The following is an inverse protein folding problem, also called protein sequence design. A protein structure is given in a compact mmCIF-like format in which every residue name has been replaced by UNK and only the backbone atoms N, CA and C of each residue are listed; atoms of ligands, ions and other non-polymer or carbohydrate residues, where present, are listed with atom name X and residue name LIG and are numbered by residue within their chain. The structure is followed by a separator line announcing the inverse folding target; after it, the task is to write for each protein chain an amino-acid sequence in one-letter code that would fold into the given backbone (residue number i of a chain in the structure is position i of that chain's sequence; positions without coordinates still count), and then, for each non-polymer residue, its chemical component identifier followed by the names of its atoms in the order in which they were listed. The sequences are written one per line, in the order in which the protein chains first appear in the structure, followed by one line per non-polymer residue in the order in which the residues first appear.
data_IF_052122024364
#
_entry.id   IF_052122024364
#
_cell.length_a   1.000
_cell.length_b   1.000
_cell.length_c   1.000
_cell.angle_alpha   90.00
_cell.angle_beta   90.00
_cell.angle_gamma   90.00
#
_symmetry.space_group_name_H-M   'P 1'
#
loop_
_entity.id
_entity.type
_entity.pdbx_description
1 polymer ?
#
# COMPACT_ATOMS: atom_id res chain seq x y z
N UNK A 1 -4.89 -0.42 10.83
CA UNK A 1 -4.88 0.05 9.93
C UNK A 1 -5.06 1.92 10.80
N UNK A 2 -3.95 2.85 10.66
CA UNK A 2 -3.74 3.98 11.49
C UNK A 2 -5.01 4.84 11.02
N UNK A 3 -5.14 5.90 11.70
CA UNK A 3 -6.54 6.73 11.71
C UNK A 3 -5.68 8.04 10.53
N UNK A 4 -4.49 8.27 10.66
CA UNK A 4 -3.48 9.36 10.15
C UNK A 4 -3.80 8.81 8.63
N UNK A 5 -3.54 7.77 8.59
CA UNK A 5 -3.58 6.91 7.04
C UNK A 5 -5.36 7.38 6.22
N UNK A 6 -5.90 6.70 6.66
CA UNK A 6 -7.58 6.73 6.29
C UNK A 6 -7.66 8.45 6.42
N UNK A 7 -7.43 9.56 7.08
CA UNK A 7 -7.49 10.70 7.32
C UNK A 7 -6.55 10.97 5.91
N UNK A 8 -4.89 10.94 5.49
CA UNK A 8 -4.13 11.60 4.44
C UNK A 8 -5.24 10.87 2.79
N UNK A 9 -5.18 9.62 2.91
CA UNK A 9 -6.24 9.04 1.75
C UNK A 9 -7.51 10.08 1.77
N UNK A 10 -8.56 10.60 2.10
CA UNK A 10 -9.59 11.62 2.34
C UNK A 10 -9.06 12.60 1.41
N UNK A 11 -7.85 13.39 1.98
CA UNK A 11 -7.56 14.74 1.95
C UNK A 11 -6.65 14.35 0.26
N UNK A 12 -5.73 13.21 0.14
CA UNK A 12 -5.59 12.92 -1.07
C UNK A 12 -6.27 12.77 -2.52
N UNK A 13 -7.02 11.89 -2.02
CA UNK A 13 -7.72 11.02 -3.25
C UNK A 13 -9.00 11.91 -3.59
N UNK A 14 -9.85 12.89 -2.31
CA UNK A 14 -11.21 13.16 -2.18
C UNK A 14 -11.89 11.95 -1.94
N UNK A 15 -11.47 10.88 -1.38
CA UNK A 15 -12.61 9.71 -1.45
C UNK A 15 -12.11 8.89 -0.08
N UNK A 16 -13.16 8.24 0.42
CA UNK A 16 -12.84 7.39 1.94
C UNK A 16 -12.36 6.26 0.87
N UNK A 17 -11.64 5.80 1.70
CA UNK A 17 -10.65 4.39 1.62
C UNK A 17 -11.67 2.92 1.09
N UNK A 18 -12.53 2.87 1.40
CA UNK A 18 -13.74 2.10 0.67
C UNK A 18 -13.99 2.59 -0.62
N UNK A 19 -13.48 3.39 -1.23
CA UNK A 19 -13.29 3.36 -2.81
C UNK A 19 -11.95 3.33 -2.95
N UNK A 20 -11.15 3.14 -2.67
CA UNK A 20 -9.65 3.07 -3.32
C UNK A 20 -9.96 1.50 -4.04
N UNK A 21 -10.41 1.59 -5.13
CA UNK A 21 -10.51 0.59 -6.58
C UNK A 21 -9.56 -0.09 -6.94
N UNK A 22 -8.88 -1.02 -5.58
CA UNK A 22 -7.62 -1.96 -5.81
C UNK A 22 -7.69 -2.56 -4.66
N UNK A 23 -9.11 -3.02 -4.02
CA UNK A 23 -9.50 -4.22 -3.34
C UNK A 23 -9.18 -5.27 -5.33
N UNK A 24 -8.42 -6.39 -5.23
CA UNK A 24 -8.57 -6.61 -6.47
C UNK A 24 -10.49 -7.43 -6.08
N UNK A 25 -11.18 -7.50 -7.45
CA UNK A 25 -12.48 -7.99 -6.97
C UNK A 25 -12.14 -9.31 -6.57
N UNK A 26 -12.36 -9.54 -5.47
CA UNK A 26 -12.16 -10.66 -5.19
C UNK A 26 -13.10 -11.89 -5.02
N UNK A 27 -14.28 -11.33 -5.38
CA UNK A 27 -15.05 -11.82 -6.40
C UNK A 27 -15.07 -12.34 -7.59
N UNK A 28 -13.94 -11.70 -8.59
CA UNK A 28 -14.10 -12.21 -9.98
C UNK A 28 -12.61 -12.89 -9.96
N UNK A 29 -11.53 -12.44 -9.13
CA UNK A 29 -10.18 -13.30 -9.01
C UNK A 29 -10.69 -14.82 -8.03
N UNK A 30 -11.37 -14.65 -7.01
CA UNK A 30 -11.99 -15.77 -6.47
C UNK A 30 -13.15 -16.47 -7.48
N UNK A 31 -13.90 -15.91 -8.21
CA UNK A 31 -14.94 -16.80 -8.90
C UNK A 31 -14.04 -17.14 -10.33
N UNK A 32 -12.87 -16.60 -10.86
CA UNK A 32 -12.34 -17.01 -11.60
C UNK A 32 -11.09 -18.50 -11.10
N UNK A 33 -10.85 -18.43 -9.90
CA UNK A 33 -10.23 -19.61 -9.27
C UNK A 33 -11.34 -20.92 -9.17
N UNK A 34 -12.26 -20.40 -8.80
CA UNK A 34 -13.75 -21.37 -8.48
C UNK A 34 -14.22 -22.18 -9.84
N UNK A 35 -13.99 -21.41 -10.77
CA UNK A 35 -14.33 -21.82 -12.22
C UNK A 35 -13.57 -23.07 -12.55
N UNK A 36 -12.34 -22.81 -12.18
CA UNK A 36 -10.69 -24.21 -12.37
C UNK A 36 -10.71 -25.09 -11.19
N UNK A 37 -11.25 -24.46 -10.20
CA UNK A 37 -11.09 -25.68 -9.09
C UNK A 37 -12.52 -26.73 -8.94
N UNK A 38 -12.27 -28.09 -8.14
CA UNK A 38 -12.69 -28.72 -8.11
C UNK A 38 -13.83 -27.72 -7.26
N UNK A 39 -15.58 -28.28 -6.74
CA UNK A 39 -16.00 -27.48 -5.83
C UNK A 39 -15.91 -27.73 -4.61
N UNK A 40 -15.32 -29.21 -4.36
CA UNK A 40 -14.80 -29.65 -2.59
C UNK A 40 -13.64 -28.54 -2.16
N UNK A 41 -12.55 -28.29 -3.67
CA UNK A 41 -11.99 -27.55 -2.84
C UNK A 41 -11.90 -25.72 -2.83
N UNK A 42 -12.91 -25.42 -3.39
CA UNK A 42 -13.54 -24.36 -3.12
C UNK A 42 -14.38 -23.68 -1.96
N UNK A 43 -15.19 -25.33 -1.43
CA UNK A 43 -15.70 -25.39 0.27
C UNK A 43 -14.62 -25.58 1.21
N UNK A 44 -13.33 -26.24 1.12
CA UNK A 44 -12.57 -26.14 2.43
C UNK A 44 -11.86 -25.11 2.24
N UNK A 45 -11.71 -24.49 1.06
CA UNK A 45 -10.98 -22.70 1.38
C UNK A 45 -11.71 -22.11 1.95
N UNK A 46 -13.45 -21.47 1.41
CA UNK A 46 -14.28 -21.15 2.30
C UNK A 46 -14.41 -21.50 3.74
N UNK A 47 -14.28 -22.37 4.13
CA UNK A 47 -14.27 -22.94 5.96
C UNK A 47 -12.93 -22.57 6.24
N UNK A 48 -11.73 -22.54 5.63
CA UNK A 48 -10.34 -22.19 6.02
C UNK A 48 -10.30 -20.98 6.23
N UNK A 49 -11.18 -19.76 5.57
CA UNK A 49 -11.34 -18.46 5.84
C UNK A 49 -12.16 -17.84 6.54
N UNK A 50 -13.24 -18.50 6.90
CA UNK A 50 -14.13 -18.23 7.87
C UNK A 50 -13.69 -18.62 9.12
N UNK A 51 -13.12 -19.74 9.03
CA UNK A 51 -11.75 -20.42 10.67
C UNK A 51 -11.23 -19.17 10.94
N UNK A 52 -10.61 -18.67 10.45
CA UNK A 52 -9.29 -17.59 9.88
C UNK A 52 -10.13 -16.39 11.17
N UNK A 53 -11.06 -15.97 10.43
CA UNK A 53 -11.87 -14.73 10.69
C UNK A 53 -12.41 -15.04 12.23
N UNK A 54 -13.00 -16.25 12.86
CA UNK A 54 -14.23 -16.56 13.83
C UNK A 54 -13.06 -17.30 14.81
N UNK A 55 -11.44 -17.66 14.73
CA UNK A 55 -10.56 -17.23 15.60
C UNK A 55 -9.62 -17.09 15.10
N UNK A 56 -8.79 -15.59 15.21
CA UNK A 56 -7.65 -15.23 14.88
C UNK A 56 -6.00 -15.88 15.28
N UNK A 57 -6.73 -16.62 16.70
CA UNK A 57 -5.69 -16.95 17.45
C UNK A 57 -5.00 -18.07 16.75
N UNK A 58 -2.74 -17.99 17.30
CA UNK A 58 -2.31 -18.84 17.02
C UNK A 58 -2.37 -20.36 17.28
N UNK A 59 -3.48 -20.57 17.82
CA UNK A 59 -3.63 -22.05 18.37
C UNK A 59 -4.20 -22.96 17.45
N UNK A 60 -4.20 -22.65 16.06
CA UNK A 60 -4.71 -23.34 14.85
C UNK A 60 -3.23 -23.49 13.80
N UNK A 61 -2.20 -23.21 14.75
CA UNK A 61 -0.98 -23.37 14.26
C UNK A 61 -0.02 -24.55 14.66
N UNK A 62 0.08 -26.06 14.10
CA UNK A 62 0.65 -27.03 14.55
C UNK A 62 0.48 -28.68 13.39
N UNK A 63 1.50 -29.20 13.83
CA UNK A 63 1.50 -30.43 13.11
C UNK A 63 0.96 -31.00 12.52
N UNK A 64 -0.47 -31.16 13.19
CA UNK A 64 -1.48 -31.87 12.87
C UNK A 64 -2.52 -31.03 11.88
N UNK A 65 -1.61 -30.14 11.25
CA UNK A 65 -2.12 -28.96 10.21
C UNK A 65 -1.51 -28.95 8.96
N UNK A 66 -2.33 -29.59 7.98
CA UNK A 66 -1.81 -29.85 6.45
C UNK A 66 -1.65 -28.51 6.17
N UNK A 67 0.27 -28.81 5.54
CA UNK A 67 0.45 -27.62 4.69
C UNK A 67 1.41 -26.74 6.34
N UNK A 68 1.15 -26.72 7.10
CA UNK A 68 2.23 -25.92 8.42
C UNK A 68 3.32 -26.52 8.19
N UNK A 69 4.37 -25.01 8.32
CA UNK A 69 5.83 -25.23 8.23
C UNK A 69 5.90 -24.55 9.49
N UNK A 70 6.99 -24.64 10.61
CA UNK A 70 6.85 -24.26 11.60
C UNK A 70 8.03 -23.54 11.31
N UNK A 71 9.11 -23.58 10.58
CA UNK A 71 10.49 -22.70 10.52
C UNK A 71 9.48 -21.74 9.17
N UNK A 72 8.84 -21.72 8.29
CA UNK A 72 8.54 -20.65 7.82
C UNK A 72 7.63 -19.58 8.35
N UNK A 73 7.05 -20.68 9.41
CA UNK A 73 5.82 -19.38 10.64
C UNK A 73 7.28 -18.41 11.22
N UNK A 74 8.24 -18.74 11.93
CA UNK A 74 9.08 -18.42 12.54
C UNK A 74 9.81 -17.29 11.99
N UNK A 75 10.31 -17.58 10.62
CA UNK A 75 10.62 -16.66 9.67
C UNK A 75 9.51 -15.52 9.05
N UNK A 76 8.34 -16.02 9.15
CA UNK A 76 7.21 -14.48 8.92
C UNK A 76 7.24 -13.59 10.17
N UNK A 77 6.84 -14.41 11.07
CA UNK A 77 6.71 -13.66 11.99
C UNK A 77 7.61 -12.91 13.26
N UNK A 78 8.93 -13.09 12.94
CA UNK A 78 10.11 -12.30 12.93
C UNK A 78 10.09 -11.53 11.41
N UNK A 79 10.38 -11.41 10.26
CA UNK A 79 10.94 -10.79 9.79
C UNK A 79 9.89 -9.36 8.95
N UNK A 80 8.72 -9.78 9.48
CA UNK A 80 7.78 -9.19 9.09
C UNK A 80 7.57 -7.82 9.73
N UNK A 81 7.52 -8.03 10.91
CA UNK A 81 7.38 -6.85 11.73
C UNK A 81 8.83 -6.42 11.94
N UNK A 82 9.67 -6.52 11.75
CA UNK A 82 11.16 -5.91 11.66
C UNK A 82 11.14 -5.10 10.27
N UNK A 83 10.84 -5.36 9.15
CA UNK A 83 10.34 -5.15 8.21
C UNK A 83 9.43 -3.62 7.95
N UNK A 84 7.76 -3.84 8.87
CA UNK A 84 7.12 -2.87 8.97
C UNK A 84 7.83 -1.76 9.87
N UNK A 85 8.27 -2.12 11.11
CA UNK A 85 8.87 -1.05 12.04
C UNK A 85 10.74 -0.50 10.94
N UNK A 86 10.96 -1.17 10.30
CA UNK A 86 12.18 -0.41 9.52
C UNK A 86 11.58 0.60 8.38
N UNK A 87 10.61 -0.09 8.00
CA UNK A 87 9.88 1.15 7.04
C UNK A 87 8.99 2.39 7.43
N UNK A 88 8.91 2.67 8.66
CA UNK A 88 8.33 3.33 9.44
C UNK A 88 9.16 4.28 10.03
N UNK A 89 10.64 3.73 10.51
CA UNK A 89 11.71 4.80 10.90
C UNK A 89 12.34 5.37 9.63
N UNK A 90 12.26 4.68 8.55
CA UNK A 90 12.23 5.24 6.97
C UNK A 90 11.60 6.41 6.72
N UNK A 91 10.33 6.29 6.66
CA UNK A 91 9.58 7.62 6.47
C UNK A 91 9.37 8.97 7.75
N UNK A 92 9.60 8.26 8.90
CA UNK A 92 9.94 9.63 9.40
C UNK A 92 11.59 10.06 9.32
N UNK A 93 12.26 9.40 9.00
CA UNK A 93 13.52 10.35 8.23
C UNK A 93 13.61 10.84 7.20
N UNK A 94 12.34 10.44 5.99
CA UNK A 94 11.70 10.71 4.80
C UNK A 94 11.10 12.20 5.59
N UNK A 95 10.12 12.47 5.98
CA UNK A 95 9.44 13.13 6.66
C UNK A 95 10.34 14.39 7.04
N UNK A 96 11.23 14.41 7.62
CA UNK A 96 12.38 15.26 8.60
C UNK A 96 13.02 15.70 7.09
N UNK A 97 13.64 15.06 6.21
CA UNK A 97 13.96 15.78 5.32
C UNK A 97 13.56 16.48 4.14
N UNK A 98 12.34 16.42 4.16
CA UNK A 98 11.38 16.73 3.39
C UNK A 98 10.80 18.60 3.91
N UNK A 99 10.44 18.07 5.66
CA UNK A 99 10.52 19.30 6.50
C UNK A 99 11.02 20.49 6.02
N UNK A 100 12.61 20.02 6.06
CA UNK A 100 13.44 21.03 5.75
C UNK A 100 13.67 21.58 4.54
N UNK A 101 13.09 20.91 3.57
CA UNK A 101 13.83 21.62 2.27
C UNK A 101 12.37 22.24 1.89
N UNK A 102 11.04 21.93 2.59
CA UNK A 102 10.09 22.73 2.04
C UNK A 102 9.21 24.31 3.86
N UNK A 103 11.11 23.67 4.41
CA UNK A 103 11.18 25.34 5.43
C UNK A 103 10.65 26.88 4.70
N UNK A 104 10.21 27.75 5.22
CA UNK A 104 9.34 28.71 4.78
C UNK A 104 10.13 29.53 3.28
N UNK A 105 12.07 29.64 4.55
CA UNK A 105 13.75 30.56 3.67
C UNK A 105 14.02 29.51 2.60
N UNK A 106 13.73 28.03 2.35
CA UNK A 106 14.57 27.53 1.32
C UNK A 106 13.22 27.40 0.17
N UNK A 107 11.96 27.10 0.64
CA UNK A 107 11.17 27.85 -0.58
C UNK A 107 10.90 28.71 -0.97
N UNK A 108 11.17 30.08 -0.49
CA UNK A 108 11.65 30.81 -0.98
C UNK A 108 12.38 31.35 -2.11
N UNK A 109 13.78 30.86 -1.55
CA UNK A 109 14.47 30.96 -2.45
C UNK A 109 14.50 30.01 -4.03
N UNK A 110 13.71 29.03 -3.94
CA UNK A 110 13.35 28.51 -4.66
C UNK A 110 12.16 29.04 -5.80
N UNK A 111 11.31 29.48 -5.24
CA UNK A 111 9.98 30.68 -5.82
C UNK A 111 10.64 31.45 -6.67
N UNK A 112 11.96 32.19 -5.73
CA UNK A 112 12.01 33.52 -6.43
C UNK A 112 13.30 33.54 -7.43
N UNK A 113 14.04 32.06 -7.71
CA UNK A 113 14.96 31.82 -8.60
C UNK A 113 14.32 31.08 -9.54
N UNK A 114 13.32 31.35 -9.83
CA UNK A 114 11.85 30.24 -10.64
C UNK A 114 11.57 31.41 -11.17
N UNK A 115 11.05 32.65 -10.27
CA UNK A 115 10.38 33.74 -11.28
C UNK A 115 9.02 33.84 -10.77
N UNK A 116 8.49 32.80 -9.98
CA UNK A 116 7.36 32.94 -9.60
C UNK A 116 6.96 33.42 -8.31
N UNK A 117 8.27 34.08 -8.02
CA UNK A 117 7.54 35.29 -6.99
C UNK A 117 8.58 36.67 -7.62
N UNK A 118 7.56 37.74 -7.68
CA UNK A 118 7.60 38.82 -8.34
C UNK A 118 7.20 40.02 -7.43
N UNK A 119 8.00 41.24 -7.82
CA UNK A 119 7.94 42.24 -7.45
C UNK A 119 7.37 43.36 -8.04
N UNK A 120 6.35 44.47 -7.66
CA UNK A 120 6.09 45.58 -8.69
C UNK A 120 5.99 46.63 -7.95
N UNK A 121 4.86 48.00 -8.49
CA UNK A 121 4.46 48.44 -7.30
C UNK A 121 4.18 48.85 -6.38
N UNK A 122 2.80 47.65 -6.57
CA UNK A 122 1.82 47.74 -5.43
C UNK A 122 2.33 46.65 -4.77
N UNK A 123 3.45 46.01 -4.98
CA UNK A 123 4.00 44.73 -4.01
C UNK A 123 5.05 43.41 -4.04
N UNK A 124 5.06 42.52 -3.46
CA UNK A 124 4.80 41.25 -3.84
C UNK A 124 3.85 40.26 -4.46
N UNK A 125 4.36 39.74 -5.00
CA UNK A 125 3.04 38.31 -5.91
C UNK A 125 3.47 37.66 -6.47
N UNK A 126 2.43 36.83 -6.54
CA UNK A 126 3.16 35.20 -6.88
C UNK A 126 2.15 35.36 -8.64
N UNK A 127 3.61 35.35 -9.10
CA UNK A 127 3.14 34.89 -10.79
C UNK A 127 2.97 34.19 -11.48
N UNK A 128 1.16 33.52 -11.45
CA UNK A 128 0.72 32.33 -11.76
C UNK A 128 -0.42 32.70 -12.80
N UNK A 129 -0.51 32.36 -13.91
CA UNK A 129 -1.66 32.33 -14.71
C UNK A 129 -2.21 31.31 -14.70
N UNK A 130 -2.21 30.19 -14.12
CA UNK A 130 -3.41 28.83 -13.70
C UNK A 130 -3.19 27.82 -15.15
N UNK A 131 -2.16 28.24 -16.09
CA UNK A 131 -2.65 27.43 -17.42
C UNK A 131 -1.81 26.21 -17.07
N UNK A 132 -2.49 24.79 -17.37
CA UNK A 132 -2.15 23.45 -17.27
C UNK A 132 -0.31 23.56 -17.09
N UNK A 133 0.04 24.29 -18.28
CA UNK A 133 2.22 24.29 -18.06
C UNK A 133 1.92 24.87 -17.34
N UNK A 134 2.07 25.85 -16.67
CA UNK A 134 2.20 26.15 -15.28
C UNK A 134 2.01 25.67 -14.37
N UNK A 135 0.79 25.33 -13.92
CA UNK A 135 0.88 24.22 -12.96
C UNK A 135 1.82 23.24 -13.30
N UNK A 136 2.35 22.73 -14.25
CA UNK A 136 3.19 21.42 -14.45
C UNK A 136 4.16 21.63 -13.85
N UNK A 137 4.74 22.81 -14.14
CA UNK A 137 5.86 23.44 -14.29
C UNK A 137 6.48 23.70 -12.35
N UNK A 138 5.33 24.77 -11.98
CA UNK A 138 5.90 24.74 -10.38
C UNK A 138 5.53 23.33 -9.67
N UNK A 139 4.86 22.36 -10.23
CA UNK A 139 4.90 20.85 -9.60
C UNK A 139 6.44 20.25 -9.42
N UNK A 140 6.95 20.68 -10.89
CA UNK A 140 7.91 19.98 -11.31
C UNK A 140 9.09 21.05 -10.40
N UNK A 141 8.82 22.03 -10.80
CA UNK A 141 9.83 22.75 -9.59
C UNK A 141 10.04 22.67 -8.01
N UNK A 142 8.90 22.18 -7.76
CA UNK A 142 8.65 21.95 -6.25
C UNK A 142 8.65 20.27 -5.50
N UNK A 143 7.33 19.65 -5.82
CA UNK A 143 6.67 18.61 -5.29
C UNK A 143 7.50 17.46 -5.94
N UNK A 144 7.56 17.67 -7.70
CA UNK A 144 7.87 16.60 -7.84
C UNK A 144 8.93 15.65 -7.52
N UNK A 145 10.00 15.94 -6.73
CA UNK A 145 11.10 15.45 -6.00
C UNK A 145 10.70 14.61 -4.43
N UNK A 146 9.66 15.23 -4.09
CA UNK A 146 8.99 14.19 -3.13
C UNK A 146 8.59 12.88 -3.59
N UNK A 147 8.00 13.06 -4.09
CA UNK A 147 7.07 12.17 -5.29
C UNK A 147 7.74 10.92 -5.30
N UNK A 148 8.69 11.23 -6.06
CA UNK A 148 9.78 10.26 -6.74
C UNK A 148 10.82 9.65 -5.45
N UNK A 149 11.45 10.48 -4.54
CA UNK A 149 11.87 9.86 -3.58
C UNK A 149 10.74 8.95 -2.83
N UNK A 150 9.64 9.00 -2.37
CA UNK A 150 8.67 8.35 -1.77
C UNK A 150 8.04 7.21 -2.64
N UNK A 151 8.23 7.17 -3.91
CA UNK A 151 8.29 5.95 -5.03
C UNK A 151 9.24 4.92 -4.95
N UNK A 152 10.78 5.75 -4.22
CA UNK A 152 11.51 4.74 -4.22
C UNK A 152 11.36 4.10 -2.98
N UNK A 153 11.10 4.60 -2.19
CA UNK A 153 10.82 3.71 -0.54
C UNK A 153 9.43 2.43 -0.77
N UNK A 154 8.69 3.28 -1.61
CA UNK A 154 7.80 1.99 -1.42
C UNK A 154 7.98 0.46 -2.55
N UNK A 155 8.85 1.41 -3.78
CA UNK A 155 9.96 0.12 -4.44
C UNK A 155 10.50 -1.06 -3.65
N UNK A 156 11.27 -0.11 -2.79
CA UNK A 156 11.86 -1.16 -1.75
C UNK A 156 11.36 -2.00 -0.73
N UNK A 157 10.39 -1.19 -0.19
CA UNK A 157 9.10 -2.41 0.01
C UNK A 157 8.92 -3.44 -0.18
N UNK A 158 8.26 -3.31 -1.46
CA UNK A 158 7.82 -4.28 -2.37
C UNK A 158 8.89 -5.45 -2.38
N UNK A 159 10.02 -5.15 -3.20
CA UNK A 159 11.21 -5.19 -3.28
C UNK A 159 11.63 -6.74 -2.45
N UNK A 160 11.67 -5.65 -0.97
CA UNK A 160 11.93 -6.33 0.18
C UNK A 160 11.28 -7.68 0.63
N UNK A 161 9.73 -7.28 0.56
CA UNK A 161 8.88 -8.28 0.64
C UNK A 161 8.60 -9.52 -0.41
N UNK A 162 9.12 -9.35 -1.80
CA UNK A 162 9.58 -10.45 -2.86
C UNK A 162 10.14 -11.19 -2.43
N UNK A 163 11.66 -10.66 -1.83
CA UNK A 163 12.74 -11.49 -1.36
C UNK A 163 12.08 -12.35 -0.03
N UNK A 164 11.29 -11.57 0.51
CA UNK A 164 11.16 -12.50 2.40
C UNK A 164 9.54 -13.36 1.29
N UNK A 165 9.04 -13.33 0.70
CA UNK A 165 8.27 -14.33 -0.24
C UNK A 165 8.87 -15.53 -0.52
N UNK A 166 9.93 -15.27 -1.70
CA UNK A 166 10.76 -16.41 -2.41
C UNK A 166 11.65 -17.36 -1.20
N UNK A 167 12.01 -16.42 -0.15
CA UNK A 167 12.81 -17.16 1.52
C UNK A 167 12.12 -18.14 2.08
N UNK A 168 10.81 -17.45 2.09
CA UNK A 168 9.33 -18.21 2.72
C UNK A 168 8.82 -19.13 2.11
N UNK A 169 8.68 -19.48 0.22
CA UNK A 169 8.51 -20.14 -0.36
C UNK A 169 8.76 -21.44 -0.24
N UNK A 170 10.68 -20.72 -0.06
CA UNK A 170 11.68 -22.09 -0.70
C UNK A 170 10.98 -22.93 0.70
N UNK A 171 11.41 -22.75 2.17
CA UNK A 171 11.51 -23.06 3.14
C UNK A 171 10.07 -23.73 3.27
N UNK A 172 9.06 -23.09 2.93
CA UNK A 172 7.49 -23.87 2.96
C UNK A 172 7.19 -25.27 2.24
N UNK A 173 7.79 -24.71 0.89
CA UNK A 173 7.28 -26.15 -0.24
C UNK A 173 8.28 -27.11 0.35
N UNK A 174 9.34 -27.08 0.67
CA UNK A 174 9.91 -27.98 1.12
C UNK A 174 9.59 -28.62 2.40
N UNK A 175 9.21 -27.87 3.43
CA UNK A 175 8.85 -28.73 4.40
C UNK A 175 7.22 -29.14 4.54
N UNK A 176 6.32 -28.38 3.48
CA UNK A 176 4.47 -28.94 3.34
C UNK A 176 4.10 -29.38 2.40
N UNK A 177 4.75 -29.46 0.97
CA UNK A 177 4.43 -30.25 -0.03
C UNK A 177 4.97 -31.52 -0.35
N UNK A 178 4.60 -32.09 0.67
CA UNK A 178 4.97 -33.69 0.84
C UNK A 178 3.92 -34.67 -0.14
N UNK A 179 2.80 -34.83 -0.39
CA UNK A 179 1.76 -34.82 -0.32
C UNK A 179 0.68 -34.02 -1.66
N UNK A 180 -0.23 -34.81 -2.13
CA UNK A 180 -1.28 -34.13 -3.36
C UNK A 180 -2.15 -32.46 -2.74
N UNK A 181 -2.21 -33.94 -1.36
CA UNK A 181 -3.51 -32.45 -0.24
C UNK A 181 -2.54 -31.45 -0.19
N UNK A 182 -1.19 -31.33 0.50
CA UNK A 182 -0.26 -30.56 1.32
C UNK A 182 0.21 -29.94 0.20
N UNK A 183 -0.35 -29.76 -1.16
CA UNK A 183 0.41 -29.30 -2.43
C UNK A 183 -0.79 -28.17 -2.34
N UNK A 184 -1.73 -27.83 -2.10
CA UNK A 184 -2.88 -26.99 -2.41
C UNK A 184 -2.84 -25.82 -2.26
N UNK A 185 -2.17 -25.17 -0.82
CA UNK A 185 -2.10 -23.68 -0.13
C UNK A 185 -1.16 -23.51 -1.36
N UNK A 186 0.21 -24.10 -1.25
CA UNK A 186 1.35 -23.85 -2.08
C UNK A 186 1.09 -23.59 -3.61
N UNK A 187 0.21 -23.98 -4.42
CA UNK A 187 -0.18 -23.90 -5.64
C UNK A 187 -1.58 -22.93 -5.74
N UNK A 188 -1.90 -22.86 -4.92
CA UNK A 188 -2.73 -21.47 -4.79
C UNK A 188 -1.98 -19.85 -4.84
N UNK A 189 -0.97 -20.11 -3.86
CA UNK A 189 0.06 -19.26 -3.32
C UNK A 189 0.73 -19.12 -4.32
N UNK A 190 1.32 -19.46 -5.74
CA UNK A 190 1.80 -19.52 -6.39
C UNK A 190 1.38 -18.76 -7.57
N UNK A 191 -0.36 -19.19 -7.76
CA UNK A 191 -0.72 -18.82 -8.29
C UNK A 191 -1.54 -17.21 -8.57
N UNK A 192 -1.61 -16.56 -7.39
CA UNK A 192 -1.53 -15.26 -7.10
C UNK A 192 -0.69 -14.04 -7.61
N UNK A 193 0.85 -15.36 -7.42
CA UNK A 193 1.88 -13.92 -8.17
C UNK A 193 1.78 -12.99 -9.11
N UNK A 194 1.19 -13.31 -9.96
CA UNK A 194 1.24 -12.23 -11.50
C UNK A 194 0.44 -11.36 -10.69
N UNK A 195 -0.91 -11.51 -9.89
CA UNK A 195 -1.94 -10.62 -10.18
C UNK A 195 -1.04 -9.74 -8.91
N UNK A 196 -0.59 -10.24 -7.42
CA UNK A 196 0.19 -9.34 -6.77
C UNK A 196 1.07 -8.60 -7.22
N UNK A 197 2.26 -8.80 -8.27
CA UNK A 197 2.63 -8.03 -8.89
C UNK A 197 2.47 -6.70 -9.70
N UNK A 198 1.40 -7.34 -10.86
CA UNK A 198 0.52 -6.18 -11.22
C UNK A 198 -0.39 -5.22 -10.03
N UNK A 199 -0.80 -5.65 -9.03
CA UNK A 199 -1.61 -4.50 -8.37
C UNK A 199 -0.63 -3.57 -7.35
N UNK A 200 0.43 -4.11 -7.17
CA UNK A 200 1.87 -3.61 -6.54
C UNK A 200 2.29 -2.51 -7.36
N UNK A 201 2.60 -2.88 -8.70
CA UNK A 201 2.63 -2.08 -10.18
C UNK A 201 1.51 -0.78 -10.59
N UNK A 202 0.79 -1.42 -10.30
CA UNK A 202 -0.69 0.14 -9.87
C UNK A 202 -0.76 1.00 -8.88
N UNK A 203 -0.35 0.73 -7.78
CA UNK A 203 -0.23 1.11 -6.11
C UNK A 203 1.29 2.32 -6.66
N UNK A 204 1.88 1.33 -7.01
CA UNK A 204 3.49 2.80 -7.12
C UNK A 204 3.11 3.62 -8.48
N UNK A 205 2.45 3.55 -9.29
CA UNK A 205 1.95 4.34 -10.31
C UNK A 205 0.91 5.19 -10.17
N UNK A 206 -0.18 5.10 -8.98
CA UNK A 206 -0.79 6.05 -8.39
C UNK A 206 -0.37 6.99 -7.67
N UNK A 207 0.60 7.04 -7.33
CA UNK A 207 1.36 7.90 -6.47
C UNK A 207 1.74 8.92 -6.96
N UNK A 208 2.33 9.18 -8.04
CA UNK A 208 2.30 10.25 -9.13
C UNK A 208 0.92 11.29 -9.36
N UNK A 209 0.30 10.28 -9.48
CA UNK A 209 -1.06 10.78 -10.19
C UNK A 209 -1.88 11.18 -9.84
N UNK A 210 -1.88 10.76 -8.03
CA UNK A 210 -2.45 11.41 -6.93
C UNK A 210 -1.68 12.43 -6.70
N UNK A 211 -0.48 12.32 -6.30
CA UNK A 211 0.32 14.20 -5.90
C UNK A 211 -0.45 14.91 -7.01
N UNK A 212 0.16 14.99 -8.35
CA UNK A 212 -0.31 15.75 -8.84
C UNK A 212 -1.72 16.29 -9.15
N UNK A 213 -2.73 15.28 -9.26
CA UNK A 213 -4.18 15.53 -9.09
C UNK A 213 -4.38 16.87 -8.23
N UNK A 214 -4.12 16.66 -6.65
CA UNK A 214 -4.12 16.93 -5.59
C UNK A 214 -3.41 18.41 -5.67
N UNK A 215 -2.24 18.42 -6.37
CA UNK A 215 -1.32 19.65 -6.84
C UNK A 215 -1.86 20.59 -7.21
N UNK A 216 -2.58 20.09 -8.54
CA UNK A 216 -3.23 20.84 -9.56
C UNK A 216 -4.65 21.59 -9.22
N UNK A 217 -5.38 20.60 -8.27
CA UNK A 217 -6.14 21.10 -7.92
C UNK A 217 -6.01 22.56 -6.88
N UNK A 218 -5.45 22.59 -6.02
CA UNK A 218 -5.12 23.86 -5.61
C UNK A 218 -4.72 24.98 -6.03
N UNK A 219 -4.02 24.87 -7.49
CA UNK A 219 -4.08 25.82 -8.02
C UNK A 219 -5.02 26.32 -9.38
N UNK A 220 -5.75 25.74 -9.45
CA UNK A 220 -6.93 25.21 -10.50
C UNK A 220 -8.13 26.85 -9.94
N UNK A 221 -8.48 26.94 -9.09
CA UNK A 221 -8.71 28.04 -9.11
C UNK A 221 -8.31 29.40 -9.20
N UNK A 222 -8.98 30.19 -9.72
CA UNK A 222 -8.12 31.82 -10.69
C UNK A 222 -9.03 32.55 -9.44
N UNK A 223 -7.48 33.07 -8.53
CA UNK A 223 -7.80 33.84 -7.94
C UNK A 223 -7.59 35.18 -8.09
N UNK A 224 -7.79 36.78 -7.87
CA UNK A 224 -7.26 37.79 -8.14
C UNK A 224 -5.80 37.53 -7.64
N UNK A 225 -4.81 38.06 -8.49
CA UNK A 225 -3.42 38.65 -8.29
C UNK A 225 -3.29 39.08 -6.80
N UNK A 226 -3.23 38.72 -5.62
CA UNK A 226 -2.86 39.47 -4.42
C UNK A 226 -1.16 39.46 -3.86
N UNK A 227 -0.90 41.06 -4.03
CA UNK A 227 0.42 41.65 -3.10
C UNK A 227 0.41 41.46 -1.72
N UNK A 228 1.50 41.86 -1.39
CA UNK A 228 1.90 41.65 0.09
C UNK A 228 3.21 42.05 0.46
N UNK A 229 3.12 42.76 1.17
CA UNK A 229 4.12 43.95 1.75
C UNK A 229 5.76 43.28 1.72
N UNK A 230 5.72 42.00 2.07
CA UNK A 230 6.89 41.08 1.89
C UNK A 230 7.09 39.65 0.92
N UNK A 231 8.03 39.64 0.43
CA UNK A 231 7.83 38.49 -0.40
C UNK A 231 7.76 37.00 0.68
N UNK A 232 8.14 36.75 1.76
CA UNK A 232 7.97 35.71 2.48
C UNK A 232 6.76 35.47 2.62
N UNK A 233 6.24 36.66 3.21
CA UNK A 233 4.34 36.60 3.31
C UNK A 233 3.70 36.03 1.53
N UNK A 234 4.18 36.56 0.65
CA UNK A 234 3.73 35.56 -0.46
C UNK A 234 3.84 34.67 -0.50
N UNK A 235 5.26 33.80 0.17
CA UNK A 235 5.27 32.56 0.08
C UNK A 235 4.37 32.10 0.71
N UNK A 236 4.20 32.33 2.09
CA UNK A 236 2.76 31.20 2.92
C UNK A 236 1.72 31.63 2.30
N UNK A 237 1.46 32.71 1.28
CA UNK A 237 0.22 32.36 0.87
C UNK A 237 0.26 31.59 -0.17
N UNK A 238 1.16 31.30 -1.01
CA UNK A 238 1.06 30.03 -2.11
C UNK A 238 0.53 28.89 -1.56
N UNK A 239 -0.25 27.95 -2.41
CA UNK A 239 -0.97 27.12 -2.03
C UNK A 239 -1.69 27.04 -1.12
N UNK A 240 -2.01 28.01 -0.40
CA UNK A 240 -2.83 27.79 0.77
C UNK A 240 -4.40 27.42 1.13
N UNK A 241 -4.74 26.69 0.31
CA UNK A 241 -5.78 25.65 0.13
C UNK A 241 -5.29 24.31 1.12
N UNK A 242 -4.04 24.01 1.08
CA UNK A 242 -3.66 22.96 1.90
C UNK A 242 -3.93 22.97 3.51
N UNK A 243 -2.89 24.50 3.83
CA UNK A 243 -2.95 24.98 5.11
C UNK A 243 -4.42 26.30 5.74
N UNK A 244 -5.45 25.40 5.55
CA UNK A 244 -6.73 26.10 5.92
C UNK A 244 -6.85 26.66 7.30
N UNK A 245 -6.16 25.52 8.16
CA UNK A 245 -6.67 25.82 9.67
C UNK A 245 -5.18 26.92 10.03
N UNK A 246 -4.18 27.36 9.02
CA UNK A 246 -2.92 27.61 9.60
C UNK A 246 -2.00 27.19 10.72
N UNK A 247 -2.13 25.92 10.76
CA UNK A 247 -1.15 24.70 11.75
C UNK A 247 0.05 24.72 11.28
N UNK A 248 0.44 24.73 9.71
CA UNK A 248 1.72 24.90 9.33
C UNK A 248 2.74 26.03 9.25
N UNK A 249 3.83 26.19 8.81
CA UNK A 249 4.70 27.39 8.57
C UNK A 249 3.77 28.21 7.18
N UNK A 250 3.79 27.32 6.54
CA UNK A 250 3.91 27.37 5.16
C UNK A 250 2.75 25.85 4.45
N UNK A 251 2.21 26.25 3.15
CA UNK A 251 1.02 25.24 2.48
C UNK A 251 1.94 24.05 2.26
N UNK A 252 3.38 23.89 1.63
CA UNK A 252 3.94 23.14 0.86
C UNK A 252 4.18 21.99 2.27
N UNK A 253 4.51 22.72 3.78
CA UNK A 253 4.42 21.33 4.40
C UNK A 253 3.37 20.97 5.10
N UNK A 254 1.79 21.48 5.07
CA UNK A 254 1.11 20.55 4.94
C UNK A 254 0.86 19.58 3.85
N UNK A 255 1.08 20.13 2.68
CA UNK A 255 0.96 19.11 1.68
C UNK A 255 1.78 17.97 2.12
N UNK A 256 2.95 18.14 2.38
CA UNK A 256 4.36 17.03 2.90
C UNK A 256 3.52 16.40 4.00
N UNK A 257 3.13 16.61 4.52
CA UNK A 257 3.01 15.76 6.05
C UNK A 257 1.69 15.11 5.38
N UNK A 258 0.58 15.48 4.87
CA UNK A 258 -0.43 14.77 4.40
C UNK A 258 -0.11 13.62 3.14
N UNK A 259 0.85 14.05 2.50
CA UNK A 259 0.98 13.14 1.34
C UNK A 259 2.29 11.87 1.96
N UNK A 260 3.34 12.53 2.78
CA UNK A 260 4.25 11.52 3.50
C UNK A 260 3.14 10.18 4.39
N UNK A 261 2.10 10.67 5.09
CA UNK A 261 0.87 10.18 5.78
C UNK A 261 0.44 8.94 5.00
N UNK A 262 0.43 9.53 3.97
CA UNK A 262 -0.75 8.81 2.20
C UNK A 262 0.51 7.69 1.82
N UNK A 263 1.36 8.54 1.75
CA UNK A 263 2.77 7.34 0.60
C UNK A 263 3.10 6.06 1.92
N UNK A 264 3.89 6.69 2.97
CA UNK A 264 3.70 5.93 4.27
C UNK A 264 2.70 5.03 4.50
N UNK A 265 1.29 5.14 4.90
CA UNK A 265 0.56 3.96 4.96
C UNK A 265 0.23 3.09 3.47
N UNK A 266 0.56 3.86 2.41
CA UNK A 266 0.38 2.91 0.88
C UNK A 266 1.30 1.92 1.21
N UNK A 267 2.52 2.41 1.68
CA UNK A 267 3.91 1.64 1.71
C UNK A 267 3.64 0.39 2.97
N UNK A 268 3.36 0.40 4.22
CA UNK A 268 3.11 -0.47 5.18
C UNK A 268 1.57 -1.07 5.02
N UNK A 269 0.56 -0.32 4.06
CA UNK A 269 -0.07 -1.90 3.93
C UNK A 269 0.69 -2.86 2.48
N UNK A 270 1.47 -2.38 1.77
CA UNK A 270 1.90 -3.79 1.06
C UNK A 270 2.19 -4.61 2.46
N UNK A 271 3.30 -4.24 2.69
CA UNK A 271 3.65 -5.35 4.30
C UNK A 271 2.70 -5.83 4.99
N UNK A 272 2.14 -5.21 5.37
CA UNK A 272 0.60 -5.53 6.36
C UNK A 272 -0.27 -6.79 5.46
N UNK A 273 -0.26 -6.58 3.96
CA UNK A 273 -0.91 -7.22 3.15
C UNK A 273 -0.37 -8.48 3.27
N UNK A 274 1.24 -8.81 2.74
CA UNK A 274 1.85 -9.71 2.84
C UNK A 274 1.93 -10.35 4.02
N UNK A 275 2.55 -9.85 5.45
CA UNK A 275 2.36 -10.39 6.71
C UNK A 275 1.19 -11.22 6.57
N UNK A 276 -0.07 -10.71 6.84
CA UNK A 276 -1.27 -11.05 6.61
C UNK A 276 -2.01 -12.39 5.75
N UNK A 277 -1.06 -11.83 4.83
CA UNK A 277 -1.23 -12.88 3.74
C UNK A 277 -0.59 -14.47 3.80
N UNK A 278 0.87 -14.37 4.52
CA UNK A 278 1.60 -15.10 4.70
C UNK A 278 1.14 -16.10 6.15
N UNK A 279 0.56 -14.89 6.83
CA UNK A 279 -0.35 -15.64 8.25
C UNK A 279 -1.09 -16.50 7.88
N UNK A 280 -1.88 -16.33 6.92
CA UNK A 280 -2.86 -17.36 6.57
C UNK A 280 -2.49 -18.43 5.83
N UNK A 281 -1.66 -18.63 5.05
CA UNK A 281 -1.18 -19.37 4.32
C UNK A 281 -0.32 -20.42 5.06
N UNK A 282 0.29 -19.72 5.88
CA UNK A 282 1.37 -21.08 6.99
C UNK A 282 0.80 -21.48 8.28
N UNK A 283 -0.78 -20.96 8.37
CA UNK A 283 -1.31 -22.13 9.35
C UNK A 283 -1.44 -23.33 9.02
N UNK A 284 -1.95 -23.22 7.37
CA UNK A 284 -2.61 -24.78 7.10
C UNK A 284 -3.75 -24.92 7.48
N UNK A 285 -4.32 -25.64 7.15
CA UNK A 285 -5.75 -26.18 7.33
C UNK A 285 -5.46 -27.68 8.04
N UNK A 286 -7.04 -27.90 8.99
CA UNK A 286 -7.40 -28.72 9.51
C UNK A 286 -7.73 -30.26 9.07
N UNK A 287 -6.81 -31.00 8.94
CA UNK A 287 -6.99 -32.77 8.38
C UNK A 287 -8.52 -33.28 8.52
N UNK A 288 -8.95 -32.73 9.67
CA UNK A 288 -10.59 -33.14 10.09
C UNK A 288 -11.45 -32.06 9.21
N UNK A 289 -10.90 -31.39 8.16
CA UNK A 289 -11.39 -30.21 7.56
C UNK A 289 -11.79 -31.12 6.27
N UNK A 290 -10.84 -31.87 5.70
CA UNK A 290 -10.96 -32.87 4.81
C UNK A 290 -11.75 -34.09 5.03
N UNK A 291 -11.76 -34.99 6.16
CA UNK A 291 -12.33 -35.83 6.64
C UNK A 291 -13.79 -36.03 6.24
N UNK A 292 -14.67 -34.63 6.05
CA UNK A 292 -15.85 -34.26 5.40
C UNK A 292 -16.17 -34.42 3.99
N UNK A 293 -14.95 -34.73 3.48
CA UNK A 293 -14.83 -34.77 1.75
C UNK A 293 -14.36 -36.30 1.73
N UNK A 294 -13.79 -37.15 2.56
CA UNK A 294 -12.87 -38.26 1.95
C UNK A 294 -14.04 -39.56 2.81
N UNK A 295 -15.25 -39.29 2.90
CA UNK A 295 -16.29 -40.30 3.16
C UNK A 295 -16.99 -40.58 1.57
N UNK A 296 -17.07 -39.94 0.46
CA UNK A 296 -17.56 -40.55 -0.95
C UNK A 296 -16.37 -41.86 -1.44
N UNK A 297 -15.78 -42.15 -1.07
CA UNK A 297 -15.01 -43.33 -1.81
C UNK A 297 -15.15 -44.43 -0.74
N UNK A 298 -16.06 -44.91 -0.48
CA UNK A 298 -16.66 -46.60 -0.15
C UNK A 298 -16.34 -47.64 -1.10
N UNK A 299 -15.34 -48.35 -0.83
CA UNK A 299 -14.32 -49.35 -1.73
C UNK A 299 -15.72 -49.89 -2.32
N UNK A 300 -16.47 -50.37 -3.52
CA UNK A 300 -17.11 -51.93 -3.69
C UNK A 300 -16.70 -52.90 -3.31
N UNK A 301 -17.59 -53.78 -2.55
CA UNK A 301 -17.32 -54.95 -2.31
C UNK A 301 -17.32 -55.77 -3.30
N UNK A 302 -16.63 -55.78 -3.93
CA UNK A 302 -16.64 -56.76 -5.41
C UNK A 302 -16.71 -58.12 -4.46
N UNK A 303 -18.35 -58.79 -4.28
CA UNK A 303 -18.07 -60.40 -3.85
C UNK A 303 -17.20 -60.90 -5.42
N UNK A 304 -16.78 -62.11 -5.17
CA UNK A 304 -16.33 -62.77 -6.51
C UNK A 304 -18.04 -63.48 -6.64
N UNK A 305 -17.90 -63.36 -8.16
CA UNK A 305 -18.83 -64.53 -7.83
C UNK A 305 -18.24 -65.92 -8.78
N UNK A 306 -19.25 -67.13 -7.42
CA UNK A 306 -19.15 -67.88 -8.36
C UNK A 306 -19.36 -68.89 -9.15
#
# INVERSE_FOLDING_TARGET
MDESFRRAIRKMTGTSLVRLGGRPDRSSSVAMLSQTMEATWSIALFEHLDAALTDPSSTMAGQEMISYSPNAWMISQKDFPLLLDEFRTRFDEFRAKWAQRFATEELHRVLLQAGWILQDGDGWYFSFKGTSQEIRNLYFSTIHMLVGDSEKLLVMMSSRVLHLQERLCKVWYKESAIDAISKILPSMEASFHEQEDQYIARLRASLAEIAFKRFSLAFKSRGKVRHFATSLACVRAVGSTWNRSGAYENAFLAFTDDFCDYACGLTLLVGEWYRDKWSLYLRGFSRGQLDLFGRSVSPLHTKPVE
#
